data_IF_212997648232
#
_entry.id   IF_212997648232
#
_cell.length_a   1.000
_cell.length_b   1.000
_cell.length_c   1.000
_cell.angle_alpha   90.00
_cell.angle_beta   90.00
_cell.angle_gamma   90.00
#
_symmetry.space_group_name_H-M   'P 1'
#
loop_
_entity.id
_entity.type
_entity.pdbx_description
1 polymer ?
#
# COMPACT_ATOMS: atom_id res chain seq x y z
N UNK A 1 -19.97 18.67 32.44
CA UNK A 1 -20.61 18.00 31.53
C UNK A 1 -18.92 17.40 30.98
N UNK A 2 -18.47 16.26 30.51
CA UNK A 2 -17.33 15.22 29.88
C UNK A 2 -17.94 15.85 28.69
N UNK A 3 -17.34 16.41 28.28
CA UNK A 3 -17.39 16.78 26.51
C UNK A 3 -16.59 15.28 26.59
N UNK A 4 -17.20 14.52 25.73
CA UNK A 4 -16.88 12.88 25.10
C UNK A 4 -15.68 13.94 23.79
N UNK A 5 -14.59 14.40 23.50
CA UNK A 5 -13.85 14.53 22.56
C UNK A 5 -13.92 12.89 21.80
N UNK A 6 -14.90 12.96 21.21
CA UNK A 6 -14.78 11.31 19.58
C UNK A 6 -12.77 11.66 19.56
N UNK A 7 -12.53 11.03 19.95
CA UNK A 7 -10.93 11.08 19.05
C UNK A 7 -10.86 10.82 17.48
N UNK A 8 -11.12 12.10 16.85
CA UNK A 8 -11.03 12.10 15.41
C UNK A 8 -9.78 11.73 14.84
N UNK A 9 -9.57 10.85 14.01
CA UNK A 9 -7.88 10.39 13.77
C UNK A 9 -7.81 11.81 12.23
N UNK A 10 -6.54 11.86 12.52
CA UNK A 10 -5.91 13.18 11.75
C UNK A 10 -5.87 13.05 10.54
N UNK A 11 -6.61 12.28 10.20
CA UNK A 11 -6.77 11.97 8.45
C UNK A 11 -8.10 12.43 8.29
N UNK A 12 -8.97 12.27 9.65
CA UNK A 12 -10.29 12.69 9.15
C UNK A 12 -10.60 14.35 8.79
N UNK A 13 -10.18 14.91 9.83
CA UNK A 13 -10.33 16.58 9.92
C UNK A 13 -9.31 17.34 8.95
N UNK A 14 -7.62 16.65 8.87
CA UNK A 14 -6.82 17.31 8.09
C UNK A 14 -6.11 16.46 7.12
N UNK A 15 -6.47 15.68 6.28
CA UNK A 15 -6.44 15.18 5.59
C UNK A 15 -5.16 15.63 4.50
N UNK A 16 -6.05 17.08 4.23
CA UNK A 16 -4.48 18.17 3.75
C UNK A 16 -3.27 18.31 3.88
N UNK A 17 -3.46 17.92 5.20
CA UNK A 17 -1.66 17.82 5.93
C UNK A 17 -1.29 16.48 6.07
N UNK A 18 -1.57 15.48 5.62
CA UNK A 18 -1.09 14.07 5.45
C UNK A 18 -0.74 13.74 3.82
N UNK A 19 0.19 12.82 3.44
CA UNK A 19 0.51 12.34 2.16
C UNK A 19 0.67 11.15 2.25
N UNK A 20 0.19 9.98 1.49
CA UNK A 20 1.07 8.84 1.25
C UNK A 20 1.90 9.14 0.19
N UNK A 21 2.60 8.04 0.43
CA UNK A 21 3.90 8.21 -0.55
C UNK A 21 4.44 6.80 -0.47
N UNK A 22 4.47 6.14 -1.94
CA UNK A 22 4.39 4.41 -1.97
C UNK A 22 5.47 4.41 -3.36
N UNK A 23 6.20 3.92 -3.54
CA UNK A 23 6.99 2.77 -5.14
C UNK A 23 5.91 2.25 -5.53
N UNK A 24 4.88 2.31 -5.26
CA UNK A 24 3.76 1.12 -6.11
C UNK A 24 3.71 -0.09 -5.94
N UNK A 25 4.47 -0.30 -4.67
CA UNK A 25 4.49 -1.79 -3.86
C UNK A 25 3.59 -2.11 -2.49
N UNK A 26 2.76 -1.12 -2.48
CA UNK A 26 1.72 -1.27 -1.52
C UNK A 26 1.09 -2.45 -1.21
N UNK A 27 1.30 -3.22 -0.65
CA UNK A 27 0.28 -4.57 -0.82
C UNK A 27 -0.52 -5.15 0.90
N UNK A 28 -1.12 -5.65 1.22
CA UNK A 28 -1.30 -6.07 2.05
C UNK A 28 -2.01 -4.94 3.27
N UNK A 29 -1.70 -5.11 4.20
CA UNK A 29 -2.15 -3.77 5.35
C UNK A 29 -1.68 -2.60 4.64
N UNK A 30 -0.46 -1.91 4.31
CA UNK A 30 -0.17 -0.98 3.78
C UNK A 30 -0.91 -0.99 2.86
N UNK A 31 -1.33 -1.19 1.44
CA UNK A 31 -2.34 -1.28 0.52
C UNK A 31 -3.99 -0.84 0.73
N UNK A 32 -4.42 -1.82 2.20
CA UNK A 32 -5.52 -1.31 2.40
C UNK A 32 -5.57 -0.25 3.36
N UNK A 33 -4.53 0.42 4.09
CA UNK A 33 -4.48 1.42 4.76
C UNK A 33 -4.02 2.77 3.40
N UNK A 34 -3.71 2.62 2.43
CA UNK A 34 -3.25 3.65 1.42
C UNK A 34 -4.37 3.82 0.74
N UNK A 35 -5.44 2.90 0.28
CA UNK A 35 -6.94 2.49 -0.02
C UNK A 35 -7.87 3.26 1.01
N UNK A 36 -8.11 3.23 2.29
CA UNK A 36 -8.53 3.92 3.19
C UNK A 36 -8.56 5.51 2.83
N UNK A 37 -7.00 5.65 3.37
CA UNK A 37 -6.42 7.11 3.47
C UNK A 37 -6.86 7.83 1.81
N UNK A 38 -6.67 7.37 0.95
CA UNK A 38 -7.09 8.01 -0.21
C UNK A 38 -8.56 7.83 -1.05
N UNK A 39 -8.97 7.01 -0.85
CA UNK A 39 -10.54 6.74 -1.54
C UNK A 39 -11.78 7.71 -0.60
N UNK A 40 -10.87 6.99 1.16
CA UNK A 40 -12.51 7.10 1.97
C UNK A 40 -12.15 8.50 2.88
N UNK A 41 -10.56 9.15 2.41
CA UNK A 41 -10.41 10.23 3.76
C UNK A 41 -9.39 11.65 2.62
N UNK A 42 -9.82 11.70 1.31
CA UNK A 42 -9.18 12.30 0.48
C UNK A 42 -7.54 12.68 1.10
N UNK A 43 -6.86 11.74 1.29
CA UNK A 43 -5.26 12.15 1.67
C UNK A 43 -4.77 12.08 0.50
N UNK A 44 -4.19 12.92 -0.11
CA UNK A 44 -2.92 12.86 -1.33
C UNK A 44 -2.06 11.61 -1.60
N UNK A 45 -2.03 11.13 -2.64
CA UNK A 45 -1.03 10.05 -2.38
C UNK A 45 0.62 10.30 -3.74
N UNK A 46 1.47 10.34 -3.22
CA UNK A 46 2.47 10.70 -4.30
C UNK A 46 3.20 8.75 -4.48
N UNK A 47 3.34 8.73 -6.14
CA UNK A 47 4.35 7.44 -6.02
C UNK A 47 5.61 7.61 -6.89
N UNK A 48 6.57 7.34 -6.53
CA UNK A 48 7.70 7.34 -6.66
C UNK A 48 8.45 6.59 -7.18
N UNK A 49 9.40 6.56 -8.03
CA UNK A 49 10.17 5.66 -8.95
C UNK A 49 8.92 5.34 -10.58
N UNK A 50 9.39 4.27 -10.84
CA UNK A 50 8.55 3.40 -11.91
C UNK A 50 9.44 4.03 -13.64
N UNK A 51 8.85 3.27 -14.22
CA UNK A 51 9.43 4.03 -15.43
C UNK A 51 8.85 5.28 -15.86
N UNK A 52 9.31 6.07 -16.49
CA UNK A 52 9.21 7.89 -17.34
C UNK A 52 7.79 7.42 -18.20
N UNK A 53 6.63 7.96 -18.07
CA UNK A 53 5.41 7.98 -18.75
C UNK A 53 4.58 6.62 -18.71
N UNK A 54 4.75 5.88 -18.31
CA UNK A 54 3.82 4.86 -17.52
C UNK A 54 3.02 4.80 -16.38
N UNK A 55 1.79 4.50 -16.49
CA UNK A 55 0.95 4.83 -15.17
C UNK A 55 1.21 3.77 -14.07
N UNK A 56 1.80 4.15 -13.30
CA UNK A 56 2.03 3.57 -11.89
C UNK A 56 0.80 3.59 -10.50
N UNK A 57 0.23 2.39 -10.41
CA UNK A 57 -0.78 1.83 -9.44
C UNK A 57 -0.22 2.47 -7.89
N UNK A 58 -1.01 3.35 -6.93
CA UNK A 58 -0.78 2.74 -5.52
C UNK A 58 -0.36 1.69 -5.45
N UNK A 59 -1.00 0.52 -5.66
CA UNK A 59 -0.83 -0.73 -5.18
C UNK A 59 -0.36 -1.90 -6.23
N UNK A 60 0.27 -1.73 -7.18
CA UNK A 60 0.89 -2.33 -8.33
C UNK A 60 1.77 -3.55 -7.62
N UNK A 61 1.82 -3.97 -6.54
CA UNK A 61 2.01 -5.30 -5.53
C UNK A 61 1.36 -6.13 -6.24
N UNK A 62 1.93 -6.86 -7.14
CA UNK A 62 1.18 -8.28 -7.11
C UNK A 62 0.60 -9.35 -5.91
N UNK A 63 -0.56 -9.37 -5.23
CA UNK A 63 -0.90 -10.07 -3.81
C UNK A 63 -1.16 -9.39 -2.63
N UNK A 64 -2.57 -8.44 -2.86
CA UNK A 64 -3.18 -7.68 -1.84
C UNK A 64 -2.88 -8.36 -0.38
N UNK A 65 -3.02 -9.75 -0.21
CA UNK A 65 -2.46 -10.20 1.20
C UNK A 65 -1.56 -11.07 1.15
N UNK A 66 -0.62 -10.89 2.19
CA UNK A 66 0.44 -12.15 1.80
C UNK A 66 0.85 -12.49 3.11
N UNK A 67 0.95 -14.18 3.19
CA UNK A 67 1.02 -14.80 4.44
C UNK A 67 2.02 -15.61 4.16
N UNK A 68 3.10 -15.77 5.82
CA UNK A 68 4.20 -16.58 5.41
C UNK A 68 3.70 -18.21 5.28
N UNK A 69 4.25 -18.74 4.53
CA UNK A 69 3.78 -20.16 4.96
C UNK A 69 3.93 -20.90 6.22
N UNK A 70 4.31 -20.62 6.96
CA UNK A 70 4.15 -20.72 8.41
C UNK A 70 3.17 -20.41 9.40
N UNK A 71 2.35 -19.77 9.07
CA UNK A 71 1.27 -18.57 9.07
C UNK A 71 -0.11 -19.50 8.55
N UNK A 72 0.26 -20.03 7.39
CA UNK A 72 -0.68 -21.12 6.28
C UNK A 72 -0.65 -22.57 7.20
N UNK A 73 0.33 -22.98 7.44
CA UNK A 73 0.42 -24.05 8.12
C UNK A 73 -0.13 -24.41 9.62
N UNK A 74 0.47 -23.36 10.67
CA UNK A 74 -0.28 -23.20 11.37
C UNK A 74 -1.46 -23.13 11.60
N UNK A 75 -2.24 -22.66 11.04
CA UNK A 75 -4.15 -22.15 10.61
C UNK A 75 -4.25 -24.03 10.36
N UNK A 76 -3.85 -24.40 9.26
CA UNK A 76 -3.98 -26.02 9.29
C UNK A 76 -4.24 -26.76 10.27
N UNK A 77 -3.02 -26.84 11.07
CA UNK A 77 -2.77 -27.65 12.66
C UNK A 77 -3.70 -27.12 13.46
N UNK A 78 -4.29 -25.79 13.69
CA UNK A 78 -5.73 -25.12 14.43
C UNK A 78 -6.61 -25.76 14.17
N UNK A 79 -7.23 -25.92 13.03
CA UNK A 79 -7.93 -26.66 12.13
C UNK A 79 -8.19 -28.26 12.50
N UNK A 80 -7.15 -28.86 13.10
CA UNK A 80 -6.84 -29.55 12.93
C UNK A 80 -6.53 -30.94 11.53
N UNK A 81 -6.20 -29.43 10.41
CA UNK A 81 -5.95 -30.68 9.11
C UNK A 81 -4.54 -30.26 8.47
N UNK A 82 -4.71 -31.51 7.55
CA UNK A 82 -3.08 -31.44 7.18
C UNK A 82 -2.71 -30.13 6.12
N UNK A 83 -1.79 -29.94 6.19
CA UNK A 83 -1.37 -28.93 5.57
C UNK A 83 -1.22 -29.32 4.12
N UNK A 84 -1.88 -29.20 2.66
CA UNK A 84 -1.36 -28.99 1.46
C UNK A 84 0.26 -28.92 0.91
N UNK A 85 0.48 -27.47 1.78
CA UNK A 85 1.90 -27.08 1.66
C UNK A 85 2.88 -27.85 2.51
N UNK A 86 4.14 -28.10 2.04
CA UNK A 86 5.58 -28.41 2.73
C UNK A 86 6.22 -27.74 3.31
N UNK A 87 6.91 -28.00 3.84
CA UNK A 87 7.93 -26.97 4.25
C UNK A 87 8.96 -26.97 3.22
N UNK A 88 10.24 -25.86 3.26
CA UNK A 88 10.59 -25.43 2.30
C UNK A 88 11.89 -25.80 2.68
N UNK A 89 13.74 -26.22 2.75
CA UNK A 89 14.35 -26.72 3.30
C UNK A 89 15.58 -25.34 3.83
N UNK A 90 14.72 -24.12 3.38
CA UNK A 90 15.29 -22.90 3.42
C UNK A 90 14.90 -22.25 4.66
N UNK A 91 15.96 -22.01 5.58
CA UNK A 91 15.61 -20.96 6.91
C UNK A 91 14.75 -19.67 6.57
N UNK A 92 14.29 -19.37 5.21
CA UNK A 92 13.89 -17.87 4.94
C UNK A 92 12.44 -18.27 5.14
N UNK A 93 11.97 -16.98 5.52
CA UNK A 93 10.11 -16.54 5.67
C UNK A 93 9.88 -16.86 3.86
N UNK A 94 9.33 -17.74 3.41
CA UNK A 94 8.18 -17.43 2.45
C UNK A 94 7.27 -16.86 2.57
N UNK A 95 6.26 -16.30 1.57
CA UNK A 95 5.57 -15.21 1.62
C UNK A 95 4.71 -15.26 0.29
N UNK A 96 3.80 -15.60 0.55
CA UNK A 96 2.72 -16.11 -0.71
C UNK A 96 1.57 -14.72 -0.68
N UNK A 97 1.38 -14.44 -2.04
CA UNK A 97 0.12 -13.43 -2.32
C UNK A 97 -1.28 -14.44 -2.09
N UNK A 98 -2.12 -14.25 -0.79
CA UNK A 98 -3.02 -15.31 -0.74
C UNK A 98 -4.79 -15.26 -0.71
N UNK A 99 -4.74 -13.45 -1.38
CA UNK A 99 -6.16 -13.23 -1.17
C UNK A 99 -5.48 -11.73 -2.18
N UNK A 100 -6.79 -11.63 -3.23
CA UNK A 100 -7.09 -10.22 -3.88
C UNK A 100 -7.61 -9.60 -2.96
N UNK A 101 -7.67 -8.17 -3.27
CA UNK A 101 -8.72 -6.86 -2.46
C UNK A 101 -8.99 -6.14 -3.53
N UNK A 102 -10.14 -5.85 -3.17
CA UNK A 102 -11.63 -5.64 -4.26
C UNK A 102 -11.53 -3.98 -3.32
N UNK A 103 -12.02 -2.86 -4.36
CA UNK A 103 -12.49 -1.59 -3.55
C UNK A 103 -13.84 -2.38 -3.76
N UNK A 104 -14.45 -1.25 -3.17
CA UNK A 104 -16.35 -1.12 -2.99
C UNK A 104 -16.81 -1.16 -4.20
N UNK A 105 -17.57 -1.74 -5.26
CA UNK A 105 -17.93 -2.67 -6.11
C UNK A 105 -17.20 -2.34 -7.27
N UNK A 106 -15.47 -2.59 -6.69
CA UNK A 106 -15.20 -3.19 -8.13
C UNK A 106 -15.13 -5.09 -8.48
N UNK A 107 -14.43 -5.07 -9.41
CA UNK A 107 -14.47 -6.03 -10.14
C UNK A 107 -13.21 -6.69 -10.67
N UNK A 108 -12.35 -5.44 -10.46
CA UNK A 108 -10.82 -5.45 -11.12
C UNK A 108 -10.12 -5.48 -9.35
N UNK A 109 -8.87 -6.39 -8.94
CA UNK A 109 -8.25 -5.98 -7.47
C UNK A 109 -7.32 -4.52 -7.99
N UNK A 110 -7.70 -3.95 -6.34
CA UNK A 110 -6.40 -3.04 -6.61
C UNK A 110 -5.14 -2.97 -7.13
N UNK A 111 -4.41 -4.30 -7.11
CA UNK A 111 -3.23 -4.50 -7.72
C UNK A 111 -3.29 -4.36 -9.01
N UNK A 112 -4.55 -4.62 -9.70
CA UNK A 112 -4.32 -4.64 -11.14
C UNK A 112 -5.41 -3.38 -12.03
N UNK A 113 -6.13 -2.87 -11.03
CA UNK A 113 -6.61 -1.47 -11.53
C UNK A 113 -5.72 0.05 -11.71
N UNK A 114 -4.64 -0.36 -12.28
CA UNK A 114 -3.74 1.10 -12.22
C UNK A 114 -4.12 2.59 -12.70
N UNK A 115 -5.34 2.27 -13.60
CA UNK A 115 -5.91 3.70 -13.65
C UNK A 115 -7.15 4.36 -13.00
N UNK A 116 -7.24 3.32 -12.20
CA UNK A 116 -8.77 3.67 -11.04
C UNK A 116 -7.90 4.25 -10.45
N UNK A 117 -6.65 3.22 -9.77
CA UNK A 117 -6.07 3.89 -8.08
C UNK A 117 -4.34 4.68 -8.69
N UNK A 118 -4.33 5.56 -9.27
CA UNK A 118 -3.55 6.86 -9.47
C UNK A 118 -3.19 7.12 -8.91
N UNK A 119 -2.15 7.59 -8.28
CA UNK A 119 -1.48 8.56 -7.66
C UNK A 119 -2.20 10.01 -8.20
N UNK A 120 -2.22 11.31 -7.29
CA UNK A 120 -2.55 12.59 -7.86
C UNK A 120 -0.80 13.02 -8.45
N UNK A 121 0.21 12.92 -8.13
CA UNK A 121 1.60 12.60 -8.41
C UNK A 121 2.61 11.56 -8.49
N UNK A 122 3.11 11.83 -9.55
CA UNK A 122 4.56 10.66 -10.09
C UNK A 122 5.04 10.85 -10.36
N UNK A 123 6.30 11.16 -9.10
CA UNK A 123 7.99 11.37 -8.82
C UNK A 123 9.09 10.22 -9.91
N UNK A 124 9.00 10.72 -10.98
CA UNK A 124 9.89 9.88 -11.53
C UNK A 124 11.59 9.64 -10.53
N UNK A 125 12.35 8.56 -11.06
CA UNK A 125 13.67 8.56 -10.56
C UNK A 125 14.48 9.42 -11.92
N UNK A 126 14.96 10.50 -11.09
CA UNK A 126 15.99 11.22 -11.61
C UNK A 126 17.36 10.47 -11.17
N UNK A 127 18.72 11.30 -11.73
CA UNK A 127 19.65 10.54 -11.02
C UNK A 127 20.28 11.23 -10.01
N UNK A 128 20.01 12.30 -9.52
CA UNK A 128 19.52 13.23 -8.16
C UNK A 128 19.19 12.77 -7.10
N UNK A 129 17.54 12.22 -7.11
CA UNK A 129 16.44 11.66 -6.32
C UNK A 129 16.67 10.07 -6.67
N UNK A 130 17.14 9.21 -7.40
CA UNK A 130 17.64 7.91 -7.15
C UNK A 130 18.62 7.72 -5.97
N UNK A 131 19.51 8.55 -5.74
CA UNK A 131 20.37 9.13 -4.78
C UNK A 131 20.80 9.07 -3.71
N UNK A 132 20.10 10.39 -3.82
CA UNK A 132 20.13 11.31 -2.57
C UNK A 132 18.01 11.26 -2.53
N UNK A 133 17.75 10.70 -1.12
CA UNK A 133 16.33 10.61 -0.32
C UNK A 133 16.23 12.17 -0.32
N UNK A 134 16.87 12.99 0.41
CA UNK A 134 16.50 14.71 0.80
C UNK A 134 16.31 15.23 -0.78
N UNK A 135 16.75 14.98 -1.44
CA UNK A 135 16.34 15.57 -2.90
C UNK A 135 14.55 14.72 -3.96
N UNK A 136 14.44 13.96 -3.32
CA UNK A 136 12.92 13.14 -3.46
C UNK A 136 12.08 14.05 -2.31
N UNK A 137 12.76 14.29 -1.20
CA UNK A 137 11.95 14.83 0.09
C UNK A 137 11.29 16.15 -0.32
N UNK A 138 12.55 17.57 -0.91
CA UNK A 138 12.23 18.52 -1.30
C UNK A 138 11.46 18.57 -2.44
N UNK A 139 10.84 17.89 -3.70
CA UNK A 139 10.63 17.14 -4.63
C UNK A 139 8.84 17.28 -4.42
N UNK A 140 8.71 16.41 -2.99
CA UNK A 140 7.11 15.92 -2.15
C UNK A 140 7.00 17.68 -1.51
N UNK A 141 7.76 18.16 -0.94
CA UNK A 141 7.44 19.35 -0.21
C UNK A 141 7.07 20.24 -0.91
N UNK A 142 7.47 20.21 -2.32
CA UNK A 142 7.50 21.51 -2.94
C UNK A 142 5.66 21.41 -4.15
N UNK A 143 5.61 20.20 -3.94
CA UNK A 143 4.13 19.55 -4.67
C UNK A 143 3.06 20.06 -3.34
N UNK A 144 3.30 19.26 -2.07
CA UNK A 144 2.62 19.38 -0.89
C UNK A 144 2.24 20.19 -0.70
N UNK A 145 2.60 21.48 -0.50
CA UNK A 145 3.00 22.84 0.42
C UNK A 145 2.67 24.10 -0.32
N UNK A 146 2.03 24.21 -1.36
CA UNK A 146 1.81 25.53 -1.61
C UNK A 146 1.18 26.76 -1.28
#
# INVERSE_FOLDING_TARGET
SQVDTVKTFPWTNNANNIRVITDGRSGSATGMTTYLLTSEHNVEAFVVGGTAGEVMSMFSFAGASVLALSDIQQTYKGLGAVSPMRDVPFASTIRFSWLEVYARNSTIPLEYDAEKFKPKHHLNYSLENSFDRLAMWKEVAALSWK
#
